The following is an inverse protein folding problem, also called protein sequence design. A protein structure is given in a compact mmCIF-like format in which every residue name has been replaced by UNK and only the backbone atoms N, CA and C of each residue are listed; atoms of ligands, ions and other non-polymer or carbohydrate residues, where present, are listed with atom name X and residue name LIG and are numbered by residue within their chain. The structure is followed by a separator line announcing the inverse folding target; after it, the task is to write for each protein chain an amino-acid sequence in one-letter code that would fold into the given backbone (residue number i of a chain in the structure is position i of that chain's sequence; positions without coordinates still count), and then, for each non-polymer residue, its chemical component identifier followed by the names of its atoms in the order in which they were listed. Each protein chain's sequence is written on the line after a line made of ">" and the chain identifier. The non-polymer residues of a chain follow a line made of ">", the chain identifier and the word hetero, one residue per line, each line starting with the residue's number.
data_IF_403604106339
#
_entry.id   IF_403604106339
#
_cell.length_a   1.000
_cell.length_b   1.000
_cell.length_c   1.000
_cell.angle_alpha   90.00
_cell.angle_beta   90.00
_cell.angle_gamma   90.00
#
_symmetry.space_group_name_H-M   'P 1'
#
loop_
_entity.id
_entity.type
_entity.pdbx_description
1 polymer ?
#
# COMPACT_ATOMS: atom_id res chain seq x y z
N UNK A 1 13.05 -6.15 15.03
CA UNK A 1 11.69 -7.01 13.96
C UNK A 1 11.92 -6.45 12.87
N UNK A 2 12.13 -7.14 12.08
CA UNK A 2 12.36 -6.43 10.43
C UNK A 2 11.18 -6.85 10.21
N UNK A 3 10.28 -6.57 9.13
CA UNK A 3 9.08 -6.29 8.71
C UNK A 3 9.16 -6.90 6.78
N UNK A 4 9.98 -7.94 7.24
CA UNK A 4 10.78 -7.98 5.84
C UNK A 4 9.87 -8.92 4.63
N UNK A 5 8.69 -8.71 5.07
CA UNK A 5 7.68 -9.69 3.71
C UNK A 5 7.35 -8.72 2.65
N UNK A 6 7.68 -9.07 1.69
CA UNK A 6 7.41 -8.21 0.84
C UNK A 6 5.82 -8.01 1.00
N UNK A 7 5.63 -6.87 0.39
CA UNK A 7 3.93 -6.68 0.31
C UNK A 7 3.36 -7.09 -0.97
N UNK A 8 2.47 -8.53 -1.23
CA UNK A 8 1.79 -8.88 -1.87
C UNK A 8 0.69 -7.87 -2.98
N UNK A 9 0.90 -8.12 -4.25
CA UNK A 9 0.18 -7.23 -5.25
C UNK A 9 -1.28 -7.06 -4.66
N UNK A 10 -2.12 -7.63 -3.98
CA UNK A 10 -3.80 -7.39 -3.26
C UNK A 10 -3.27 -6.37 -1.55
N UNK A 11 -1.85 -6.35 -1.37
CA UNK A 11 -1.96 -5.42 -0.29
C UNK A 11 -1.46 -3.72 -0.96
N UNK A 12 -0.15 -4.12 -2.44
CA UNK A 12 -0.44 -2.20 -3.05
C UNK A 12 -1.42 -1.69 -3.55
N UNK A 13 -2.15 -2.88 -3.76
CA UNK A 13 -3.49 -2.13 -4.81
C UNK A 13 -4.68 -1.79 -3.47
N UNK A 14 -4.46 -2.19 -2.12
CA UNK A 14 -4.87 -1.40 -0.95
C UNK A 14 -4.64 -0.61 -0.25
N UNK A 15 -3.26 -0.36 -0.41
CA UNK A 15 -2.72 1.07 -0.17
C UNK A 15 -3.03 2.34 -1.58
N UNK A 16 -2.82 1.79 -2.69
CA UNK A 16 -3.32 2.43 -3.80
C UNK A 16 -5.27 2.72 -3.37
N UNK A 17 -5.89 2.02 -2.93
CA UNK A 17 -7.28 2.27 -2.70
C UNK A 17 -7.04 3.15 -1.42
N UNK A 18 -6.87 3.19 -0.44
CA UNK A 18 -6.55 4.10 0.79
C UNK A 18 -5.79 5.33 0.16
N UNK A 19 -5.37 5.60 -0.54
CA UNK A 19 -4.34 6.86 -1.27
C UNK A 19 -5.77 7.32 -1.93
N UNK A 20 -6.42 6.81 -2.64
CA UNK A 20 -7.74 7.26 -3.47
C UNK A 20 -8.84 7.70 -2.87
N UNK A 21 -9.37 7.76 -0.99
CA UNK A 21 -10.19 7.21 -0.15
C UNK A 21 -11.16 6.55 -0.39
N UNK A 22 -10.53 5.15 -1.16
CA UNK A 22 -11.49 4.38 -1.33
C UNK A 22 -11.57 2.93 0.07
N UNK A 23 -10.91 3.31 0.92
CA UNK A 23 -10.33 2.61 1.95
C UNK A 23 -11.80 1.89 2.20
N UNK A 24 -13.12 2.55 2.35
CA UNK A 24 -14.16 1.45 2.41
C UNK A 24 -14.46 0.07 2.12
N UNK A 25 -13.80 0.16 0.77
CA UNK A 25 -13.83 -0.62 0.05
C UNK A 25 -12.54 -1.90 0.25
N UNK A 26 -11.87 -1.58 1.36
CA UNK A 26 -10.84 -2.70 1.60
C UNK A 26 -11.38 -3.84 2.43
N UNK A 27 -11.12 -5.23 2.21
CA UNK A 27 -11.30 -5.99 3.18
C UNK A 27 -10.47 -6.20 4.16
N UNK A 28 -11.74 -6.70 5.15
CA UNK A 28 -10.98 -6.78 6.91
C UNK A 28 -9.26 -6.90 6.93
N UNK A 29 -9.32 -8.17 6.13
CA UNK A 29 -7.99 -8.38 6.25
C UNK A 29 -6.86 -8.09 6.00
N UNK A 30 -6.77 -7.21 4.71
CA UNK A 30 -5.81 -6.26 4.11
C UNK A 30 -5.64 -5.47 5.08
N UNK A 31 -6.48 -4.48 5.80
CA UNK A 31 -6.92 -3.18 6.55
C UNK A 31 -6.10 -4.14 7.71
N UNK A 32 -5.84 -4.82 8.56
CA UNK A 32 -5.54 -5.41 9.84
C UNK A 32 -4.23 -5.46 9.39
N UNK A 33 -3.56 -6.47 8.40
CA UNK A 33 -2.61 -6.26 8.01
C UNK A 33 -1.78 -5.13 7.50
N UNK A 34 -1.95 -4.48 6.91
CA UNK A 34 -1.47 -3.08 6.47
C UNK A 34 -1.24 -1.81 7.85
N UNK A 35 -1.99 -2.23 8.96
CA UNK A 35 -2.41 -1.33 10.00
C UNK A 35 -1.54 -2.37 10.92
N UNK A 36 -1.13 -3.73 10.89
CA UNK A 36 -0.17 -4.20 11.81
C UNK A 36 1.06 -3.87 11.33
N UNK A 37 1.43 -3.47 10.14
CA UNK A 37 2.54 -2.96 9.30
C UNK A 37 3.39 -1.69 9.37
N UNK A 38 1.93 -0.92 9.95
CA UNK A 38 1.90 0.53 10.43
C UNK A 38 1.87 1.74 8.95
N UNK A 39 1.28 0.75 7.83
CA UNK A 39 1.35 1.40 6.69
C UNK A 39 0.25 2.26 6.75
N UNK A 40 -0.82 2.14 7.31
CA UNK A 40 -2.15 3.03 7.47
C UNK A 40 -2.14 3.12 8.51
N UNK A 41 -2.90 4.29 9.42
CA UNK A 41 -3.62 4.90 10.12
C UNK A 41 -4.98 5.08 9.87
N UNK A 42 -5.88 5.37 11.10
CA UNK A 42 -7.19 6.51 11.06
C UNK A 42 -6.99 7.84 11.73
N UNK A 43 -7.06 8.77 11.09
CA UNK A 43 -7.21 9.90 10.98
C UNK A 43 -8.38 10.39 12.21
N UNK A 44 -8.13 12.23 12.20
CA UNK A 44 -8.59 12.44 13.44
C UNK A 44 -10.48 12.43 13.31
N UNK A 45 -11.10 12.44 11.73
CA UNK A 45 -12.37 12.23 11.22
C UNK A 45 -12.40 10.45 11.04
N UNK A 46 -11.81 9.57 11.08
CA UNK A 46 -12.47 8.56 11.47
C UNK A 46 -12.13 7.68 9.77
N UNK A 47 -11.12 8.55 9.24
CA UNK A 47 -10.93 8.12 7.80
C UNK A 47 -9.50 7.19 7.62
N UNK A 48 -9.51 6.23 7.34
CA UNK A 48 -7.79 5.68 6.83
C UNK A 48 -7.42 6.19 5.94
N UNK A 49 -6.18 6.26 6.32
CA UNK A 49 -5.44 7.12 5.63
C UNK A 49 -3.64 6.70 5.45
N UNK A 50 -2.60 6.94 3.98
CA UNK A 50 -1.90 6.60 4.63
C UNK A 50 -0.58 6.98 5.80
N UNK A 51 0.27 6.21 6.62
CA UNK A 51 1.53 6.73 7.25
C UNK A 51 2.97 6.98 6.18
N UNK A 52 3.54 7.72 6.80
CA UNK A 52 5.00 8.13 6.09
C UNK A 52 5.59 7.02 5.23
N UNK A 53 5.55 6.06 6.60
CA UNK A 53 5.87 4.74 5.45
C UNK A 53 4.88 3.71 4.80
N UNK A 54 3.43 4.28 4.70
CA UNK A 54 2.51 3.69 3.92
C UNK A 54 2.63 4.13 2.51
N UNK A 55 3.23 5.68 2.22
CA UNK A 55 3.40 6.57 1.07
C UNK A 55 4.74 5.88 0.49
N UNK A 56 5.85 5.82 1.23
CA UNK A 56 7.20 5.32 0.76
C UNK A 56 7.05 3.99 0.00
N UNK A 57 6.42 2.95 0.80
CA UNK A 57 6.16 1.47 0.37
C UNK A 57 5.67 1.76 -0.77
N UNK A 58 4.54 2.62 -0.81
CA UNK A 58 3.94 2.51 -2.71
C UNK A 58 4.42 3.31 -3.61
N UNK A 59 5.26 4.52 -3.12
CA UNK A 59 6.15 4.86 -4.24
C UNK A 59 7.31 4.00 -4.23
N UNK A 60 7.85 3.35 -3.97
CA UNK A 60 8.99 2.63 -4.07
C UNK A 60 8.45 1.47 -5.08
N UNK A 61 7.22 1.06 -4.99
CA UNK A 61 7.04 0.00 -5.96
C UNK A 61 6.27 0.98 -7.13
N UNK A 62 5.66 1.62 -7.06
CA UNK A 62 5.25 2.43 -8.46
C UNK A 62 6.42 2.67 -9.09
N UNK A 63 7.78 3.23 -8.65
CA UNK A 63 8.94 3.08 -9.51
C UNK A 63 9.54 1.82 -10.44
N UNK A 64 9.18 0.61 -9.32
CA UNK A 64 9.61 -0.33 -9.41
C UNK A 64 8.64 -1.04 -10.82
N UNK A 65 7.43 -1.15 -10.87
CA UNK A 65 6.67 -1.24 -11.75
C UNK A 65 6.68 -0.99 -12.80
N UNK A 66 7.18 1.03 -13.20
CA UNK A 66 7.67 2.10 -14.16
C UNK A 66 8.63 1.07 -14.94
N UNK A 67 9.88 0.10 -13.80
CA UNK A 67 11.24 0.20 -14.35
C UNK A 67 10.92 -1.19 -15.05
N UNK A 68 9.58 -2.08 -15.21
CA UNK A 68 9.99 -3.85 -15.61
C UNK A 68 9.04 -2.80 -16.85
N UNK A 69 8.79 -2.09 -17.37
CA UNK A 69 7.76 -1.87 -18.57
C UNK A 69 8.67 -1.15 -20.15
N UNK A 70 10.07 -1.23 -19.63
CA UNK A 70 10.87 -1.12 -20.65
C UNK A 70 12.14 -1.78 -21.45
N UNK A 71 11.37 -3.00 -20.91
CA UNK A 71 12.22 -4.37 -21.83
C UNK A 71 11.27 -4.56 -23.30
N UNK A 72 12.03 -4.15 -24.62
CA UNK A 72 11.37 -4.53 -25.36
C UNK A 72 11.08 -6.08 -25.60
N UNK A 73 10.21 -6.29 -26.06
CA UNK A 73 9.58 -7.46 -26.78
C UNK A 73 10.56 -8.12 -27.79
N UNK A 74 11.17 -9.32 -27.16
CA UNK A 74 12.34 -10.03 -28.94
C UNK A 74 11.30 -10.11 -30.05
#
# INVERSE_FOLDING_TARGET
>A
MSLDAPLSAGEINSLRRVRSGLAKFLPSAHRMRLASLGLITVNGGGRLVLTQGGKEQLAEREVAANCDSTKPLP
#
